data_IF_640294497103
#
_entry.id   IF_640294497103
#
_cell.length_a   1.000
_cell.length_b   1.000
_cell.length_c   1.000
_cell.angle_alpha   90.00
_cell.angle_beta   90.00
_cell.angle_gamma   90.00
#
_symmetry.space_group_name_H-M   'P 1'
#
loop_
_entity.id
_entity.type
_entity.pdbx_description
1 polymer ?
#
# COMPACT_ATOMS: atom_id res chain seq x y z
N UNK A 1 -1.16 3.73 0.33
CA UNK A 1 -2.58 2.94 1.21
C UNK A 1 -1.65 2.01 2.47
N UNK A 2 -2.05 2.24 3.75
CA UNK A 2 -1.81 1.34 5.23
C UNK A 2 -1.87 0.09 4.91
N UNK A 3 -1.16 -0.54 5.84
CA UNK A 3 -1.39 -1.96 6.14
C UNK A 3 -3.14 -2.18 5.85
N UNK A 4 -3.15 -1.68 7.09
CA UNK A 4 -4.81 -2.56 7.45
C UNK A 4 -5.90 -2.06 6.19
N UNK A 5 -5.68 -0.57 5.50
CA UNK A 5 -6.28 -0.37 4.28
C UNK A 5 -6.88 -1.47 3.34
N UNK A 6 -4.90 -2.08 2.81
CA UNK A 6 -4.71 -3.38 2.25
C UNK A 6 -5.40 -4.31 2.37
N UNK A 7 -5.36 -4.98 3.96
CA UNK A 7 -6.02 -6.05 4.25
C UNK A 7 -7.64 -5.80 4.00
N UNK A 8 -8.15 -4.79 4.16
CA UNK A 8 -9.58 -4.79 4.43
C UNK A 8 -10.01 -4.91 2.72
N UNK A 9 -9.45 -4.51 1.85
CA UNK A 9 -9.93 -4.66 0.65
C UNK A 9 -9.91 -6.16 -0.05
N UNK A 10 -9.34 -7.11 1.26
CA UNK A 10 -9.88 -8.65 0.57
C UNK A 10 -10.90 -8.70 0.64
N UNK A 11 -11.73 -8.24 1.52
CA UNK A 11 -13.27 -8.34 1.63
C UNK A 11 -14.15 -7.41 0.27
N UNK A 12 -13.39 -6.83 -0.29
CA UNK A 12 -14.24 -5.77 -1.20
C UNK A 12 -14.66 -6.88 -2.64
N UNK A 13 -15.36 -6.87 -3.67
CA UNK A 13 -15.86 -7.06 -4.59
C UNK A 13 -15.70 -6.10 -5.82
N UNK A 14 -15.60 -6.59 -6.86
CA UNK A 14 -15.22 -5.09 -7.82
C UNK A 14 -16.09 -4.07 -7.71
N UNK A 15 -17.20 -3.97 -7.21
CA UNK A 15 -18.22 -2.66 -7.03
C UNK A 15 -17.44 -1.87 -6.18
N UNK A 16 -17.41 -2.66 -4.68
CA UNK A 16 -16.96 -2.18 -3.76
C UNK A 16 -15.51 -1.30 -3.81
N UNK A 17 -14.54 -1.98 -4.75
CA UNK A 17 -13.27 -1.25 -5.21
C UNK A 17 -13.27 -0.20 -5.76
N UNK A 18 -14.24 -0.16 -6.42
CA UNK A 18 -14.80 0.82 -7.84
C UNK A 18 -15.14 2.21 -6.91
N UNK A 19 -15.95 1.73 -6.04
CA UNK A 19 -16.41 2.53 -5.00
C UNK A 19 -15.51 3.28 -4.18
N UNK A 20 -14.67 2.38 -3.68
CA UNK A 20 -13.38 3.09 -2.75
C UNK A 20 -12.53 4.20 -4.05
N UNK A 21 -12.02 3.89 -5.40
CA UNK A 21 -11.62 4.82 -6.17
C UNK A 21 -12.03 6.15 -6.05
N UNK A 22 -13.52 5.80 -6.02
CA UNK A 22 -14.26 7.31 -6.35
C UNK A 22 -13.84 8.23 -5.49
N UNK A 23 -14.19 7.52 -3.99
CA UNK A 23 -14.00 7.85 -3.16
C UNK A 23 -12.23 9.21 -2.59
N UNK A 24 -11.36 8.16 -2.88
CA UNK A 24 -9.93 8.79 -3.18
C UNK A 24 -10.06 9.68 -4.02
N UNK A 25 -10.53 9.62 -5.51
CA UNK A 25 -10.07 10.50 -6.73
C UNK A 25 -11.20 11.93 -6.48
N UNK A 26 -12.32 11.95 -5.62
CA UNK A 26 -12.87 12.86 -5.26
C UNK A 26 -12.20 13.62 -4.00
N UNK A 27 -11.53 12.96 -3.05
CA UNK A 27 -10.69 13.41 -1.99
C UNK A 27 -9.79 14.21 -2.78
N UNK A 28 -9.32 13.45 -3.98
CA UNK A 28 -7.91 14.25 -4.37
C UNK A 28 -8.54 15.46 -5.51
N UNK A 29 -10.04 15.51 -5.60
CA UNK A 29 -10.07 16.61 -6.51
C UNK A 29 -9.82 17.97 -5.44
N UNK A 30 -10.46 17.84 -4.52
CA UNK A 30 -10.25 18.91 -3.64
C UNK A 30 -8.27 19.21 -2.96
N UNK A 31 -8.06 18.41 -3.27
CA UNK A 31 -6.86 18.78 -3.29
C UNK A 31 -6.16 19.99 -4.43
N UNK A 32 -6.11 19.05 -5.18
CA UNK A 32 -5.77 19.61 -6.52
C UNK A 32 -6.37 20.94 -6.97
N UNK A 33 -7.51 21.53 -6.36
CA UNK A 33 -7.94 22.47 -5.99
C UNK A 33 -6.83 23.31 -5.00
N UNK A 34 -6.70 22.70 -4.07
CA UNK A 34 -5.92 23.75 -2.95
C UNK A 34 -3.84 23.73 -3.62
N UNK A 35 -3.64 23.31 -4.42
CA UNK A 35 -2.35 22.46 -5.13
C UNK A 35 -2.57 24.02 -6.13
N UNK A 36 -3.59 23.97 -6.69
CA UNK A 36 -3.45 24.88 -8.23
C UNK A 36 -3.74 26.93 -7.50
N UNK A 37 -3.76 26.85 -5.87
CA UNK A 37 -4.27 27.94 -5.22
C UNK A 37 -2.89 28.40 -4.35
N UNK A 38 -1.51 27.49 -4.91
CA UNK A 38 -0.23 27.45 -4.70
C UNK A 38 0.01 26.52 -2.88
N UNK A 39 -0.46 25.73 -2.53
CA UNK A 39 -0.55 24.59 -1.42
C UNK A 39 0.53 23.58 -2.29
N UNK A 40 1.51 23.52 -2.08
CA UNK A 40 3.02 22.72 -2.73
C UNK A 40 2.60 20.92 -1.90
N UNK A 41 2.64 21.38 -0.72
CA UNK A 41 2.10 19.82 0.12
C UNK A 41 0.62 19.55 -0.49
N UNK A 42 -0.38 19.64 -0.92
CA UNK A 42 -1.24 19.30 -1.96
C UNK A 42 -0.68 18.14 -2.86
N UNK A 43 -0.61 19.00 -3.53
CA UNK A 43 0.44 18.46 -4.52
C UNK A 43 1.27 16.89 -4.43
N UNK A 44 1.66 17.20 -3.26
CA UNK A 44 2.31 15.67 -2.77
C UNK A 44 1.06 14.54 -2.83
N UNK A 45 0.59 15.22 -1.52
CA UNK A 45 -1.03 14.17 -0.89
C UNK A 45 -1.58 13.86 -2.68
N UNK A 46 -1.91 14.09 -3.81
CA UNK A 46 -2.59 14.24 -5.17
C UNK A 46 -1.63 13.29 -5.39
N UNK A 47 -0.54 12.96 -5.54
CA UNK A 47 0.57 12.22 -6.40
C UNK A 47 0.73 10.60 -5.78
N UNK A 48 0.45 10.99 -4.49
CA UNK A 48 0.21 10.03 -3.39
C UNK A 48 -0.86 9.07 -3.13
N UNK A 49 -2.68 9.92 -4.04
CA UNK A 49 -3.79 9.13 -4.04
C UNK A 49 -3.72 8.56 -5.53
N UNK A 50 -3.02 9.27 -6.25
CA UNK A 50 -2.98 9.02 -7.68
C UNK A 50 -2.30 7.77 -8.01
N UNK A 51 -1.15 7.06 -6.99
CA UNK A 51 -0.86 5.76 -6.79
C UNK A 51 -1.52 4.77 -5.79
N UNK A 52 -2.53 5.61 -5.15
CA UNK A 52 -3.76 4.29 -4.54
C UNK A 52 -4.62 3.99 -5.75
N UNK A 53 -4.70 5.22 -6.66
CA UNK A 53 -6.34 5.03 -7.42
C UNK A 53 -5.56 3.85 -8.52
N UNK A 54 -4.53 4.54 -9.21
CA UNK A 54 -3.62 2.96 -10.17
C UNK A 54 -3.62 1.61 -9.35
N UNK A 55 -3.50 1.44 -8.16
CA UNK A 55 -3.50 0.09 -7.53
C UNK A 55 -4.79 -0.39 -7.37
N UNK A 56 -5.26 0.09 -7.23
CA UNK A 56 -7.43 -0.50 -7.06
C UNK A 56 -7.64 -0.64 -8.51
N UNK A 57 -6.98 0.24 -9.58
CA UNK A 57 -7.69 0.15 -10.93
C UNK A 57 -6.90 -1.17 -11.53
N UNK A 58 -5.80 -1.85 -10.88
CA UNK A 58 -5.00 -2.72 -11.36
C UNK A 58 -6.12 -3.94 -10.82
N UNK A 59 -6.26 -3.75 -9.65
CA UNK A 59 -6.72 -4.98 -8.88
C UNK A 59 -8.02 -5.06 -8.90
N UNK A 60 -8.94 -4.00 -9.44
CA UNK A 60 -10.27 -4.33 -10.80
C UNK A 60 -9.87 -5.15 -11.74
N UNK A 61 -8.99 -4.98 -12.60
CA UNK A 61 -8.90 -4.94 -13.81
C UNK A 61 -8.69 -6.79 -13.55
N UNK A 62 -7.56 -6.81 -12.67
CA UNK A 62 -7.04 -8.59 -12.60
C UNK A 62 -8.28 -9.13 -12.10
N UNK A 63 -9.13 -8.93 -11.04
CA UNK A 63 -9.92 -9.85 -10.82
C UNK A 63 -11.24 -9.96 -11.32
N UNK A 64 -11.30 -8.93 -12.85
CA UNK A 64 -12.72 -9.02 -13.91
C UNK A 64 -11.55 -10.43 -15.08
N UNK A 65 -10.59 -10.11 -14.89
CA UNK A 65 -9.61 -11.05 -15.83
C UNK A 65 -9.78 -12.46 -15.27
N UNK A 66 -9.73 -12.80 -14.05
CA UNK A 66 -9.62 -14.08 -13.51
C UNK A 66 -11.15 -14.55 -13.61
N UNK A 67 -12.61 -13.47 -13.05
CA UNK A 67 -13.72 -14.23 -13.20
C UNK A 67 -13.75 -14.36 -14.70
N UNK A 68 -13.54 -13.69 -16.23
CA UNK A 68 -14.09 -14.19 -17.32
C UNK A 68 -13.38 -15.25 -17.43
N UNK A 69 -12.29 -15.73 -17.02
CA UNK A 69 -11.20 -16.92 -17.63
C UNK A 69 -10.22 -16.57 -18.64
N UNK A 70 -10.25 -15.40 -18.87
CA UNK A 70 -9.10 -14.90 -19.64
C UNK A 70 -7.44 -15.02 -18.97
N UNK A 71 -7.97 -15.20 -17.78
CA UNK A 71 -6.45 -15.42 -17.13
C UNK A 71 -6.02 -16.14 -15.86
N UNK A 72 -5.47 -16.97 -15.82
CA UNK A 72 -5.27 -17.97 -14.38
C UNK A 72 -5.38 -17.34 -13.31
N UNK A 73 -5.92 -18.17 -11.96
CA UNK A 73 -5.50 -16.95 -10.55
C UNK A 73 -4.36 -17.61 -10.77
N UNK A 74 -3.30 -16.60 -10.03
CA UNK A 74 -1.63 -16.65 -9.77
C UNK A 74 -1.66 -17.43 -8.66
N UNK A 75 -1.19 -18.49 -8.28
CA UNK A 75 -0.43 -18.79 -6.63
C UNK A 75 0.83 -18.78 -6.86
N UNK A 76 1.31 -18.50 -5.53
CA UNK A 76 2.48 -18.56 -5.09
C UNK A 76 3.00 -19.13 -3.64
N UNK A 77 4.00 -18.87 -2.98
CA UNK A 77 4.23 -19.40 -1.81
C UNK A 77 4.87 -18.55 -1.18
N UNK A 78 4.50 -18.00 -0.01
CA UNK A 78 4.93 -17.21 1.20
C UNK A 78 5.30 -17.32 2.57
N UNK A 79 6.38 -17.42 3.02
CA UNK A 79 6.39 -17.92 4.43
C UNK A 79 5.81 -19.79 4.46
N UNK A 80 6.26 -20.43 3.85
CA UNK A 80 5.44 -21.70 3.80
C UNK A 80 4.19 -22.01 3.30
N UNK A 81 3.59 -20.75 3.11
CA UNK A 81 1.95 -21.15 3.21
C UNK A 81 1.65 -21.15 1.06
N UNK A 82 0.59 -21.46 0.65
CA UNK A 82 0.54 -21.68 -0.55
C UNK A 82 -0.80 -20.19 -0.60
N UNK A 83 -0.90 -19.62 -1.62
CA UNK A 83 -1.41 -17.76 -1.58
C UNK A 83 -1.74 -17.89 -2.32
N UNK A 84 -3.32 -17.40 -3.02
CA UNK A 84 -3.38 -16.26 -4.28
C UNK A 84 -2.36 -15.47 -4.12
N UNK A 85 -1.67 -15.19 -5.16
CA UNK A 85 -0.62 -14.08 -5.48
C UNK A 85 -1.34 -13.39 -6.53
N UNK A 86 -2.36 -12.92 -6.22
CA UNK A 86 -3.10 -11.60 -7.03
C UNK A 86 -2.08 -10.40 -6.78
N UNK A 87 -2.45 -9.51 -7.43
CA UNK A 87 -1.62 -8.31 -7.50
C UNK A 87 -2.00 -7.64 -5.95
N UNK A 88 -3.19 -7.89 -5.34
CA UNK A 88 -3.88 -6.97 -4.10
C UNK A 88 -2.78 -7.88 -3.31
N UNK A 89 -2.38 -9.48 -3.32
CA UNK A 89 -1.84 -9.79 -1.87
C UNK A 89 -0.11 -9.62 -2.60
N UNK A 90 0.22 -9.40 -3.27
CA UNK A 90 1.13 -9.06 -3.33
C UNK A 90 1.64 -7.98 -3.09
N UNK A 91 0.79 -7.06 -3.08
CA UNK A 91 0.75 -5.56 -2.86
C UNK A 91 1.06 -5.45 -0.92
N UNK A 92 -0.37 -6.42 -0.31
CA UNK A 92 0.07 -7.04 0.89
C UNK A 92 1.15 -7.54 1.69
N UNK A 93 2.12 -8.19 0.80
CA UNK A 93 3.22 -8.95 1.09
C UNK A 93 4.42 -7.99 1.06
N UNK A 94 4.39 -7.03 -0.24
CA UNK A 94 5.30 -5.64 -0.25
C UNK A 94 5.44 -4.55 0.92
N UNK A 95 4.19 -4.66 1.82
CA UNK A 95 3.92 -3.67 2.35
C UNK A 95 4.50 -3.91 3.78
N UNK A 96 3.80 -5.21 3.99
CA UNK A 96 4.49 -6.27 5.31
C UNK A 96 5.97 -6.01 5.20
N UNK A 97 6.77 -6.75 4.31
CA UNK A 97 8.22 -6.89 4.12
C UNK A 97 8.94 -5.30 4.39
N UNK A 98 8.31 -4.31 3.51
CA UNK A 98 8.92 -2.78 4.05
C UNK A 98 8.78 -2.65 5.36
N UNK A 99 7.25 -2.80 5.86
CA UNK A 99 7.33 -2.48 7.57
C UNK A 99 8.04 -3.43 8.67
N UNK A 100 8.86 -4.25 8.28
CA UNK A 100 9.57 -5.15 8.81
C UNK A 100 10.88 -4.41 8.62
N UNK A 101 11.14 -4.03 7.49
CA UNK A 101 12.59 -3.84 7.61
C UNK A 101 12.61 -2.55 8.37
N UNK A 102 11.79 -1.64 8.40
CA UNK A 102 11.87 -0.52 8.91
C UNK A 102 11.90 -0.61 10.51
N UNK A 103 10.99 -1.42 10.87
CA UNK A 103 11.39 -2.39 12.23
C UNK A 103 12.84 -2.30 12.58
N UNK A 104 13.26 -2.97 11.91
CA UNK A 104 14.76 -3.80 12.20
C UNK A 104 15.45 -2.52 12.27
N UNK A 105 15.40 -1.61 11.42
CA UNK A 105 16.14 -0.73 10.86
C UNK A 105 16.17 0.75 12.42
N UNK A 106 15.07 0.87 13.06
CA UNK A 106 14.71 1.50 14.13
C UNK A 106 15.95 0.61 15.55
N UNK A 107 15.01 -0.57 15.23
CA UNK A 107 16.34 -1.35 16.79
C UNK A 107 17.55 -1.25 16.44
N UNK A 108 18.25 -1.42 15.13
CA UNK A 108 19.38 -0.96 15.21
C UNK A 108 19.93 0.20 15.37
N UNK A 109 19.13 1.32 15.05
CA UNK A 109 19.44 2.60 15.65
C UNK A 109 19.38 2.99 17.19
N UNK A 110 18.39 2.30 18.01
CA UNK A 110 18.41 2.56 18.99
C UNK A 110 19.61 1.95 20.05
N UNK A 111 19.87 0.97 19.42
CA UNK A 111 20.98 0.00 19.88
C UNK A 111 22.46 0.88 19.97
N UNK A 112 22.40 1.35 18.80
CA UNK A 112 23.51 2.18 18.78
C UNK A 112 23.47 3.54 19.89
N UNK A 113 22.15 3.85 19.89
CA UNK A 113 22.28 4.72 20.53
C UNK A 113 22.57 4.56 22.17
N UNK A 114 22.22 3.30 22.24
CA UNK A 114 22.61 2.84 24.04
C UNK A 114 24.04 2.45 23.95
N UNK A 115 24.44 2.01 22.96
CA UNK A 115 25.88 1.90 22.82
C UNK A 115 26.52 3.01 22.83
N UNK A 116 26.80 3.71 22.36
CA UNK A 116 27.36 5.24 22.49
C UNK A 116 27.27 6.25 23.99
N UNK A 117 25.65 6.11 24.24
CA UNK A 117 25.59 6.15 25.61
C UNK A 117 26.65 5.68 26.97
N UNK A 118 26.52 4.22 26.95
CA UNK A 118 27.50 3.64 27.53
C UNK A 118 28.90 3.98 27.55
N UNK A 119 29.42 4.31 26.33
CA UNK A 119 30.46 4.98 26.00
C UNK A 119 31.14 6.02 26.76
N UNK A 120 30.42 6.87 26.73
CA UNK A 120 30.63 8.10 27.33
C UNK A 120 30.42 7.79 28.92
N UNK A 121 30.13 7.03 29.44
CA UNK A 121 29.86 7.36 31.19
C UNK A 121 31.16 6.10 31.47
N UNK A 122 31.68 5.18 30.69
CA UNK A 122 32.96 5.31 31.29
C UNK A 122 34.18 5.97 30.49
#
# INVERSE_FOLDING_TARGET
>A
MELNELEELRNYNELDLLYKLIEIANESAKRTEQFLKGNKTAGVDVRHSMQDVRMIAEFIRESIQVKKGTKQPPVGDYKGEIIPLTKLEKAIIDKKESLEKEEVFIKRAENLRIKKRRERVE
#
